data_IF_906047658652
#
_entry.id   IF_906047658652
#
_cell.length_a   1.000
_cell.length_b   1.000
_cell.length_c   1.000
_cell.angle_alpha   90.00
_cell.angle_beta   90.00
_cell.angle_gamma   90.00
#
_symmetry.space_group_name_H-M   'P 1'
#
loop_
_entity.id
_entity.type
_entity.pdbx_description
1 polymer ?
#
# COMPACT_ATOMS: atom_id res chain seq x y z
N UNK A 1 -9.77 6.87 -33.17
CA UNK A 1 -9.73 5.30 -33.08
C UNK A 1 -11.12 3.92 -33.55
N UNK A 2 -12.16 4.96 -33.43
CA UNK A 2 -13.17 3.98 -34.23
C UNK A 2 -13.32 3.43 -35.66
N UNK A 3 -12.36 4.58 -36.46
CA UNK A 3 -12.58 4.71 -37.83
C UNK A 3 -11.65 4.13 -38.46
N UNK A 4 -10.69 3.18 -37.66
CA UNK A 4 -9.58 2.13 -38.38
C UNK A 4 -9.68 1.00 -37.92
N UNK A 5 -11.11 0.62 -37.34
CA UNK A 5 -11.38 -0.55 -37.22
C UNK A 5 -12.63 -1.32 -38.42
N UNK A 6 -12.71 -0.04 -38.73
CA UNK A 6 -13.89 -0.47 -39.57
C UNK A 6 -13.38 -1.20 -41.02
N UNK A 7 -12.25 -1.43 -41.30
CA UNK A 7 -11.39 -1.92 -42.44
C UNK A 7 -10.96 -3.36 -42.56
N UNK A 8 -10.73 -3.87 -41.16
CA UNK A 8 -10.34 -5.09 -40.89
C UNK A 8 -11.26 -6.53 -40.66
N UNK A 9 -11.21 -7.31 -41.63
CA UNK A 9 -12.35 -8.50 -41.47
C UNK A 9 -12.57 -8.87 -39.78
N UNK A 10 -13.76 -9.53 -39.99
CA UNK A 10 -14.57 -9.13 -39.13
C UNK A 10 -14.21 -10.35 -38.30
N UNK A 11 -13.68 -11.34 -38.10
CA UNK A 11 -12.20 -12.00 -37.28
C UNK A 11 -11.39 -11.36 -36.04
N UNK A 12 -10.70 -10.50 -37.25
CA UNK A 12 -9.73 -9.56 -36.42
C UNK A 12 -10.65 -8.21 -35.42
N UNK A 13 -11.78 -7.96 -36.05
CA UNK A 13 -12.67 -6.63 -35.14
C UNK A 13 -12.87 -7.55 -33.59
N UNK A 14 -13.28 -9.02 -33.58
CA UNK A 14 -13.35 -9.99 -32.62
C UNK A 14 -12.19 -9.97 -31.76
N UNK A 15 -11.27 -10.39 -32.53
CA UNK A 15 -10.22 -10.53 -31.50
C UNK A 15 -9.67 -9.31 -30.89
N UNK A 16 -9.95 -8.17 -31.58
CA UNK A 16 -9.40 -7.04 -31.26
C UNK A 16 -10.01 -6.75 -30.02
N UNK A 17 -11.73 -6.58 -29.91
CA UNK A 17 -12.82 -6.13 -28.98
C UNK A 17 -12.30 -6.90 -27.94
N UNK A 18 -12.38 -8.40 -28.05
CA UNK A 18 -11.14 -9.45 -26.68
C UNK A 18 -10.62 -9.17 -25.75
N UNK A 19 -8.95 -8.82 -27.05
CA UNK A 19 -7.84 -8.11 -26.41
C UNK A 19 -8.24 -6.92 -25.48
N UNK A 20 -9.29 -5.58 -25.97
CA UNK A 20 -9.00 -4.46 -25.10
C UNK A 20 -9.93 -4.93 -23.91
N UNK A 21 -10.97 -6.20 -23.71
CA UNK A 21 -11.62 -6.34 -22.51
C UNK A 21 -11.07 -6.64 -21.76
N UNK A 22 -9.92 -7.77 -22.15
CA UNK A 22 -8.85 -8.23 -20.80
C UNK A 22 -8.04 -7.12 -20.35
N UNK A 23 -7.62 -6.02 -21.22
CA UNK A 23 -6.92 -4.64 -20.83
C UNK A 23 -7.35 -3.92 -19.87
N UNK A 24 -8.54 -3.69 -20.01
CA UNK A 24 -9.93 -2.89 -18.93
C UNK A 24 -10.13 -3.38 -17.37
N UNK A 25 -9.52 -4.73 -17.29
CA UNK A 25 -9.50 -4.89 -15.92
C UNK A 25 -8.19 -4.53 -14.96
N UNK A 26 -7.39 -3.75 -15.51
CA UNK A 26 -5.75 -3.32 -14.48
C UNK A 26 -6.75 -2.20 -14.00
N UNK A 27 -7.31 -2.44 -12.96
CA UNK A 27 -7.57 -1.25 -11.77
C UNK A 27 -6.12 -0.85 -11.31
N UNK A 28 -5.76 -0.06 -11.96
CA UNK A 28 -4.98 0.52 -11.08
C UNK A 28 -5.49 1.15 -9.44
N UNK A 29 -4.76 0.28 -8.50
CA UNK A 29 -4.86 0.96 -6.87
C UNK A 29 -4.78 2.27 -7.04
N UNK A 30 -5.72 3.29 -6.40
CA UNK A 30 -5.01 4.93 -6.78
C UNK A 30 -4.11 4.76 -5.19
N UNK A 31 -2.84 5.24 -5.47
CA UNK A 31 -2.52 5.79 -4.40
C UNK A 31 -2.96 6.91 -3.47
N UNK A 32 -3.71 6.21 -2.51
CA UNK A 32 -4.46 6.81 -1.30
C UNK A 32 -3.12 7.52 -0.65
N UNK A 33 -2.61 9.07 -1.03
CA UNK A 33 -1.92 9.51 -0.46
C UNK A 33 -2.45 9.72 1.20
N UNK A 34 -2.76 8.86 1.72
CA UNK A 34 -3.15 9.14 3.49
C UNK A 34 -1.96 9.94 4.27
N UNK A 35 -2.39 11.21 3.45
CA UNK A 35 -1.66 12.34 4.36
C UNK A 35 -2.75 12.35 5.03
N UNK A 36 -1.97 12.03 6.77
CA UNK A 36 -2.87 12.90 7.45
C UNK A 36 -2.72 14.26 7.99
N UNK A 37 -3.28 15.12 7.99
CA UNK A 37 -3.13 16.63 7.99
C UNK A 37 -3.04 16.59 9.54
N UNK A 38 -1.88 16.51 10.43
CA UNK A 38 -1.79 16.72 11.55
C UNK A 38 -1.39 18.35 12.00
N UNK A 39 -1.42 19.24 12.48
CA UNK A 39 -1.25 20.54 13.01
C UNK A 39 -0.19 21.02 14.01
N UNK A 40 0.82 21.17 14.09
CA UNK A 40 1.80 21.53 15.32
C UNK A 40 1.27 23.31 16.04
N UNK A 41 1.01 23.00 17.09
CA UNK A 41 1.27 24.50 17.05
C UNK A 41 2.28 25.50 17.14
N UNK A 42 2.44 26.86 17.05
CA UNK A 42 2.95 27.69 16.68
C UNK A 42 4.15 27.82 17.88
N UNK A 43 3.48 27.99 19.12
CA UNK A 43 4.23 28.26 19.91
C UNK A 43 4.65 27.39 20.81
N UNK A 44 5.08 26.13 20.33
CA UNK A 44 6.30 24.74 21.26
C UNK A 44 6.99 24.59 20.80
N UNK A 45 8.07 24.18 21.99
CA UNK A 45 9.19 23.87 21.57
C UNK A 45 9.73 23.48 19.70
N UNK A 46 10.85 22.67 19.30
CA UNK A 46 11.42 22.09 18.20
C UNK A 46 9.93 20.90 17.90
N UNK A 47 9.71 20.24 17.40
CA UNK A 47 8.55 19.77 17.33
C UNK A 47 9.17 17.75 16.88
N UNK A 48 10.09 17.89 17.71
CA UNK A 48 10.25 16.33 17.92
C UNK A 48 9.77 15.91 19.18
N UNK A 49 8.28 15.10 19.03
CA UNK A 49 8.00 14.53 19.69
C UNK A 49 7.69 12.56 19.53
N UNK A 50 7.51 11.99 20.11
CA UNK A 50 7.15 10.46 19.92
C UNK A 50 5.68 10.52 19.40
N UNK A 51 5.89 9.47 18.55
CA UNK A 51 4.00 9.42 17.84
C UNK A 51 4.09 7.89 17.35
N UNK A 52 3.06 7.98 17.13
CA UNK A 52 2.46 6.44 16.59
C UNK A 52 1.85 6.61 15.69
N UNK A 53 2.00 5.53 14.29
CA UNK A 53 1.17 5.45 13.23
C UNK A 53 0.55 4.25 13.34
N UNK A 54 -1.03 3.44 13.09
CA UNK A 54 -1.51 2.66 12.36
C UNK A 54 -1.29 2.03 11.66
N UNK A 55 -0.29 0.49 11.21
CA UNK A 55 0.18 0.05 10.28
C UNK A 55 -0.73 -1.70 10.13
N UNK A 56 -0.97 -1.29 8.69
CA UNK A 56 -1.59 -2.84 8.12
C UNK A 56 -1.16 -3.76 7.72
N UNK A 57 -0.60 -5.44 8.10
CA UNK A 57 0.18 -5.79 7.78
C UNK A 57 -0.17 -6.46 6.10
N UNK A 58 0.65 -6.20 5.14
CA UNK A 58 0.45 -6.51 4.04
C UNK A 58 1.07 -7.35 3.24
N UNK A 59 0.17 -8.74 2.40
CA UNK A 59 1.09 -9.65 2.30
C UNK A 59 1.27 -8.97 0.35
N UNK A 60 2.54 -10.20 0.36
CA UNK A 60 3.08 -11.12 0.79
C UNK A 60 4.76 -10.55 1.28
N UNK A 61 5.10 -9.68 0.75
CA UNK A 61 6.61 -8.92 1.49
C UNK A 61 6.77 -7.89 2.98
N UNK A 62 5.06 -7.80 3.57
CA UNK A 62 5.74 -7.11 4.52
C UNK A 62 4.60 -7.45 5.80
N UNK A 63 4.67 -8.89 6.54
CA UNK A 63 4.51 -9.68 7.25
C UNK A 63 5.43 -9.94 8.22
N UNK A 64 6.59 -9.32 8.73
CA UNK A 64 7.81 -9.25 9.57
C UNK A 64 7.92 -7.49 9.80
N UNK A 65 8.16 -8.13 11.22
CA UNK A 65 8.21 -6.86 12.13
C UNK A 65 9.63 -5.50 11.64
N UNK A 66 10.65 -6.89 10.80
CA UNK A 66 11.91 -6.23 9.95
C UNK A 66 11.36 -5.11 8.83
N UNK A 67 10.83 -6.35 8.21
CA UNK A 67 10.12 -5.62 7.02
C UNK A 67 9.28 -4.61 7.43
N UNK A 68 8.64 -4.26 7.87
CA UNK A 68 8.05 -2.75 8.33
C UNK A 68 9.11 -2.06 9.39
N UNK A 69 9.76 -2.10 10.10
CA UNK A 69 10.81 -1.05 10.52
C UNK A 69 11.78 -0.51 9.12
N UNK A 70 11.99 -1.34 8.74
CA UNK A 70 12.65 -0.63 7.58
C UNK A 70 12.01 0.67 6.44
N UNK A 71 10.41 0.74 6.48
CA UNK A 71 9.70 1.21 6.07
C UNK A 71 9.96 2.59 6.53
N UNK A 72 10.06 2.36 7.84
CA UNK A 72 9.45 3.82 8.79
C UNK A 72 10.63 4.17 8.98
N UNK A 73 12.01 3.69 8.90
CA UNK A 73 13.30 3.85 9.81
C UNK A 73 13.55 3.59 11.06
N UNK A 74 12.79 2.41 12.08
CA UNK A 74 12.63 2.51 13.82
C UNK A 74 13.05 1.37 13.55
N UNK A 75 13.01 0.74 14.90
CA UNK A 75 13.35 -0.54 15.02
C UNK A 75 12.45 -1.64 15.22
N UNK A 76 12.61 -2.63 15.19
CA UNK A 76 11.60 -3.83 15.10
C UNK A 76 11.06 -3.93 16.60
N UNK A 77 11.60 -3.80 17.69
CA UNK A 77 11.23 -4.19 18.81
C UNK A 77 10.04 -2.75 19.11
N UNK A 78 10.78 -1.32 18.79
CA UNK A 78 10.02 -0.29 19.29
C UNK A 78 8.52 -1.00 18.44
N UNK A 79 8.49 -1.53 17.59
CA UNK A 79 6.96 -1.88 17.18
C UNK A 79 6.35 -2.77 17.95
N UNK A 80 6.92 -4.34 18.36
CA UNK A 80 6.71 -4.83 19.06
C UNK A 80 6.04 -4.86 20.43
N UNK A 81 6.97 -3.69 21.44
CA UNK A 81 6.55 -3.04 22.42
C UNK A 81 5.39 -2.24 22.15
N UNK A 82 4.89 -1.12 21.31
CA UNK A 82 4.04 -0.40 20.94
C UNK A 82 2.81 -1.32 21.29
N UNK A 83 3.07 -2.56 19.76
CA UNK A 83 1.75 -3.63 19.89
C UNK A 83 1.44 -4.64 21.16
N UNK A 84 2.09 -4.67 21.64
CA UNK A 84 2.33 -5.42 22.53
C UNK A 84 2.35 -7.12 21.69
N UNK A 85 3.41 -7.14 21.71
CA UNK A 85 4.12 -8.41 21.02
C UNK A 85 5.56 -9.03 21.45
N UNK A 86 5.30 -10.59 21.58
CA UNK A 86 6.58 -10.82 21.87
C UNK A 86 8.16 -10.31 20.79
N UNK A 87 9.07 -10.02 21.36
CA UNK A 87 10.33 -9.87 20.35
C UNK A 87 10.18 -11.21 19.29
N UNK A 88 9.66 -12.05 19.64
CA UNK A 88 10.43 -13.78 19.06
C UNK A 88 9.07 -13.36 17.96
N UNK A 89 8.41 -12.79 17.69
CA UNK A 89 7.07 -12.80 17.35
C UNK A 89 7.06 -12.44 16.18
N UNK A 90 8.13 -12.71 15.08
CA UNK A 90 9.11 -12.32 13.70
C UNK A 90 7.92 -12.36 12.24
N UNK A 91 6.29 -12.88 12.88
CA UNK A 91 5.72 -12.96 11.68
C UNK A 91 4.47 -13.03 11.82
N UNK A 92 4.11 -12.08 11.04
CA UNK A 92 2.75 -10.93 11.14
C UNK A 92 1.28 -11.91 10.02
N UNK A 93 0.01 -11.70 10.36
CA UNK A 93 -0.68 -12.33 9.68
C UNK A 93 -1.17 -10.95 8.60
N UNK A 94 -1.39 -11.35 7.66
CA UNK A 94 -2.63 -10.48 6.59
C UNK A 94 -3.42 -9.66 7.25
N UNK A 95 -3.85 -8.33 7.12
CA UNK A 95 -4.39 -7.45 7.60
C UNK A 95 -4.78 -7.21 9.08
N UNK A 96 -3.46 -8.05 9.77
CA UNK A 96 -2.94 -7.57 10.86
C UNK A 96 -3.09 -5.97 11.25
N UNK A 97 -3.69 -5.75 12.35
CA UNK A 97 -3.25 -4.22 12.81
C UNK A 97 -2.29 -3.94 13.78
N UNK A 98 -1.02 -3.47 13.46
CA UNK A 98 -0.22 -2.83 14.50
C UNK A 98 -0.32 -1.76 15.01
#
# INVERSE_FOLDING_TARGET
MAVLFSFLPLRSQILCLVLMLFFTNIVAQSQQTNETNFSCPSDSPPPSCETYVTYIAQSPNFLSLTSISNIFDTSPLSIARASNLEPEDDKLIADQVL
#
